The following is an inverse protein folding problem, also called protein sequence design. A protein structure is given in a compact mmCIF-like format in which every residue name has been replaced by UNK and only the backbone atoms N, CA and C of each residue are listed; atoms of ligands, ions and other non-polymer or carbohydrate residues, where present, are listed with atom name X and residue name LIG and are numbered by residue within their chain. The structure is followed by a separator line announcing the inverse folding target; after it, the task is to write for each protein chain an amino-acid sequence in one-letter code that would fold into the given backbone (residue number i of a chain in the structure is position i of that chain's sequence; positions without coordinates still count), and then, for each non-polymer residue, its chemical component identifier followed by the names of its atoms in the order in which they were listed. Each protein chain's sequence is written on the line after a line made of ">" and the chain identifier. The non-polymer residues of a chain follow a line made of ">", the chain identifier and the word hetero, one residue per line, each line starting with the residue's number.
data_IF_741651243467
#
_entry.id   IF_741651243467
#
_cell.length_a   1.000
_cell.length_b   1.000
_cell.length_c   1.000
_cell.angle_alpha   90.00
_cell.angle_beta   90.00
_cell.angle_gamma   90.00
#
_symmetry.space_group_name_H-M   'P 1'
#
loop_
_entity.id
_entity.type
_entity.pdbx_description
1 polymer ?
#
# COMPACT_ATOMS: atom_id res chain seq x y z
N UNK A 1 19.37 -10.83 -39.80
CA UNK A 1 18.10 -10.26 -39.69
C UNK A 1 17.05 -10.28 -40.39
N UNK A 2 15.72 -10.55 -40.08
CA UNK A 2 14.17 -10.35 -41.32
C UNK A 2 14.31 -9.40 -41.36
N UNK A 3 13.97 -8.89 -42.20
CA UNK A 3 13.69 -7.16 -42.83
C UNK A 3 12.37 -6.74 -42.48
N UNK A 4 11.36 -7.95 -42.22
CA UNK A 4 10.18 -7.49 -41.63
C UNK A 4 9.89 -7.32 -40.80
N UNK A 5 10.78 -7.86 -39.58
CA UNK A 5 11.26 -7.73 -38.17
C UNK A 5 11.85 -6.10 -38.19
N UNK A 6 12.30 -5.34 -38.79
CA UNK A 6 12.83 -4.10 -38.55
C UNK A 6 11.96 -2.99 -38.78
N UNK A 7 10.70 -3.21 -39.95
CA UNK A 7 9.51 -2.63 -40.36
C UNK A 7 8.44 -2.49 -39.00
N UNK A 8 8.24 -3.58 -38.47
CA UNK A 8 7.58 -3.87 -37.31
C UNK A 8 8.06 -2.99 -36.23
N UNK A 9 9.31 -2.87 -35.70
CA UNK A 9 9.80 -2.45 -34.98
C UNK A 9 9.73 -0.78 -35.06
N UNK A 10 10.54 -0.18 -36.01
CA UNK A 10 9.91 1.04 -36.34
C UNK A 10 8.30 1.67 -36.12
N UNK A 11 8.19 0.94 -36.21
CA UNK A 11 6.20 1.48 -36.01
C UNK A 11 5.48 1.17 -34.80
N UNK A 12 6.62 0.14 -33.91
CA UNK A 12 6.21 -0.12 -32.58
C UNK A 12 6.67 1.49 -31.80
N UNK A 13 8.24 1.82 -32.12
CA UNK A 13 8.55 3.61 -31.53
C UNK A 13 8.10 4.62 -32.02
N UNK A 14 6.90 4.88 -33.50
CA UNK A 14 6.40 5.74 -34.35
C UNK A 14 5.14 5.79 -33.03
N UNK A 15 4.45 4.93 -32.81
CA UNK A 15 3.62 4.83 -31.96
C UNK A 15 3.63 5.40 -30.49
N UNK A 16 4.97 5.10 -29.97
CA UNK A 16 5.01 5.26 -28.75
C UNK A 16 5.38 7.12 -28.90
N UNK A 17 6.48 6.77 -30.07
CA UNK A 17 6.70 8.86 -30.07
C UNK A 17 4.95 9.66 -30.12
N UNK A 18 4.02 9.01 -31.18
CA UNK A 18 2.61 9.71 -31.06
C UNK A 18 1.87 9.71 -29.73
N UNK A 19 1.99 8.51 -28.88
CA UNK A 19 1.18 8.62 -27.48
C UNK A 19 1.83 9.62 -26.63
N UNK A 20 3.34 9.61 -26.48
CA UNK A 20 3.95 10.65 -26.27
C UNK A 20 3.89 11.80 -26.11
N UNK A 21 3.33 12.41 -27.56
CA UNK A 21 3.36 14.20 -28.27
C UNK A 21 1.95 14.00 -27.72
N UNK A 22 1.15 13.24 -27.72
CA UNK A 22 -0.69 12.64 -27.05
C UNK A 22 -1.02 13.41 -25.81
N UNK A 23 -0.06 12.57 -24.99
CA UNK A 23 -0.11 12.64 -23.58
C UNK A 23 0.40 14.10 -22.84
N UNK A 24 1.39 14.43 -23.67
CA UNK A 24 2.36 15.77 -23.39
C UNK A 24 0.53 17.34 -23.89
N UNK A 25 0.53 17.36 -25.11
CA UNK A 25 -0.39 17.53 -25.51
C UNK A 25 -2.23 18.21 -24.76
N UNK A 26 -2.49 17.02 -24.34
CA UNK A 26 -3.27 16.64 -23.37
C UNK A 26 -3.22 16.86 -22.10
N UNK A 27 -2.05 17.06 -21.55
CA UNK A 27 -1.51 16.85 -20.14
C UNK A 27 -1.87 18.93 -20.25
N UNK A 28 -0.95 19.47 -21.30
CA UNK A 28 -0.98 20.96 -21.55
C UNK A 28 -2.11 21.31 -21.91
N UNK A 29 -3.29 20.98 -21.89
CA UNK A 29 -4.69 21.41 -22.14
C UNK A 29 -4.97 21.38 -20.63
N UNK A 30 -5.06 20.39 -20.42
CA UNK A 30 -5.48 20.09 -18.46
C UNK A 30 -5.39 20.60 -17.61
N UNK A 31 -3.95 21.12 -17.68
CA UNK A 31 -3.21 22.32 -16.88
C UNK A 31 -3.56 23.84 -16.75
N UNK A 32 -3.44 24.06 -18.10
CA UNK A 32 -4.44 25.13 -19.00
C UNK A 32 -5.50 25.49 -18.26
N UNK A 33 -6.29 24.52 -18.80
CA UNK A 33 -8.03 24.41 -18.13
C UNK A 33 -8.82 22.99 -17.76
N UNK A 34 -8.53 22.88 -16.35
CA UNK A 34 -8.99 21.32 -15.77
C UNK A 34 -10.51 21.47 -16.00
N UNK A 35 -11.55 22.42 -15.71
CA UNK A 35 -12.51 22.16 -15.89
C UNK A 35 -13.47 21.82 -17.23
N UNK A 36 -13.12 21.93 -18.15
CA UNK A 36 -13.43 21.54 -19.34
C UNK A 36 -12.57 20.18 -20.06
N UNK A 37 -11.68 20.75 -20.14
CA UNK A 37 -10.14 19.69 -20.88
C UNK A 37 -10.56 18.47 -20.53
N UNK A 38 -10.77 18.12 -18.99
CA UNK A 38 -10.44 16.41 -18.99
C UNK A 38 -11.83 15.55 -19.01
N UNK A 39 -12.60 16.15 -19.78
CA UNK A 39 -13.91 15.64 -20.79
C UNK A 39 -13.26 14.79 -21.96
N UNK A 40 -12.36 15.47 -22.69
CA UNK A 40 -11.93 15.33 -23.98
C UNK A 40 -10.37 14.67 -23.73
N UNK A 41 -9.64 14.82 -22.97
CA UNK A 41 -8.65 14.39 -22.24
C UNK A 41 -8.70 13.32 -21.87
N UNK A 42 -8.32 11.82 -22.18
CA UNK A 42 -8.50 10.36 -21.57
C UNK A 42 -6.99 10.21 -21.14
N UNK A 43 -6.49 11.52 -20.26
CA UNK A 43 -5.22 10.69 -20.62
C UNK A 43 -4.50 9.64 -19.94
N UNK A 44 -5.18 9.05 -18.70
CA UNK A 44 -5.37 7.27 -18.02
C UNK A 44 -5.22 6.50 -19.42
N UNK A 45 -5.99 6.47 -20.64
CA UNK A 45 -6.42 5.56 -21.46
C UNK A 45 -4.97 5.62 -22.34
N UNK A 46 -4.32 6.76 -22.85
CA UNK A 46 -3.36 6.99 -23.56
C UNK A 46 -1.73 6.14 -22.72
N UNK A 47 -1.85 6.60 -21.71
CA UNK A 47 -0.63 6.02 -20.62
C UNK A 47 -1.18 4.72 -20.47
N UNK A 48 -2.30 4.05 -20.38
CA UNK A 48 -2.62 2.56 -20.62
C UNK A 48 -1.62 1.84 -21.91
N UNK A 49 -2.37 2.79 -23.27
CA UNK A 49 -1.78 2.06 -24.64
C UNK A 49 -0.69 2.45 -24.43
N UNK A 50 0.53 3.61 -24.07
CA UNK A 50 1.38 3.71 -23.88
C UNK A 50 2.36 2.72 -22.95
N UNK A 51 1.74 2.09 -22.18
CA UNK A 51 2.85 1.23 -21.19
C UNK A 51 2.33 -0.36 -21.72
N UNK A 52 1.31 -0.77 -22.22
CA UNK A 52 1.24 -1.93 -23.43
C UNK A 52 2.18 -1.82 -24.76
N UNK A 53 2.56 -0.41 -25.10
CA UNK A 53 3.51 -0.59 -26.29
C UNK A 53 5.19 -0.69 -25.57
N UNK A 54 5.11 0.03 -24.54
CA UNK A 54 6.29 0.00 -23.75
C UNK A 54 6.87 -2.10 -23.53
N UNK A 55 6.02 -2.72 -23.14
CA UNK A 55 5.98 -3.91 -22.90
C UNK A 55 5.93 -4.91 -24.06
N UNK A 56 5.69 -4.70 -25.53
CA UNK A 56 5.83 -5.10 -26.34
C UNK A 56 7.02 -4.91 -26.91
N UNK A 57 7.53 -3.50 -26.98
CA UNK A 57 8.66 -3.54 -27.11
C UNK A 57 9.87 -4.15 -26.29
N UNK A 58 9.46 -3.90 -24.91
CA UNK A 58 10.64 -5.22 -24.07
C UNK A 58 10.80 -6.09 -24.43
N UNK A 59 9.47 -7.35 -24.65
CA UNK A 59 9.08 -8.50 -24.83
C UNK A 59 9.70 -8.89 -26.29
N UNK A 60 9.64 -7.86 -26.97
CA UNK A 60 9.91 -8.29 -28.55
C UNK A 60 11.59 -8.57 -28.93
N UNK A 61 11.57 -8.67 -30.24
CA UNK A 61 13.01 -8.73 -31.04
C UNK A 61 13.90 -7.14 -31.52
N UNK A 62 13.24 -6.23 -30.79
CA UNK A 62 13.57 -4.83 -30.61
C UNK A 62 14.93 -5.02 -29.90
N UNK A 63 15.51 -5.40 -29.01
CA UNK A 63 16.78 -5.15 -28.20
C UNK A 63 17.47 -4.48 -29.06
N UNK A 64 17.69 -5.53 -30.97
CA UNK A 64 19.12 -4.56 -31.31
C UNK A 64 18.68 -3.44 -31.92
N UNK A 65 17.55 -2.86 -31.84
CA UNK A 65 17.21 -1.22 -32.13
C UNK A 65 17.66 -0.33 -31.22
N UNK A 66 17.16 -0.86 -29.86
CA UNK A 66 17.72 -0.28 -28.45
C UNK A 66 19.00 -0.25 -28.21
N UNK A 67 19.96 -0.97 -28.85
CA UNK A 67 20.91 -1.22 -28.59
C UNK A 67 21.99 -0.50 -29.91
N UNK A 68 21.38 0.11 -30.75
CA UNK A 68 22.05 0.67 -32.13
C UNK A 68 21.53 2.31 -31.55
N UNK A 69 20.63 2.46 -30.88
CA UNK A 69 20.06 4.15 -30.78
C UNK A 69 19.92 4.40 -29.56
N UNK A 70 20.79 3.74 -28.46
CA UNK A 70 20.42 3.39 -27.05
C UNK A 70 20.58 5.10 -25.78
N UNK A 71 20.96 6.25 -26.58
CA UNK A 71 20.50 7.44 -26.29
C UNK A 71 19.54 8.20 -26.62
N UNK A 72 18.81 7.42 -28.04
CA UNK A 72 17.69 7.72 -27.87
C UNK A 72 16.35 7.71 -27.26
N UNK A 73 16.44 6.18 -27.37
CA UNK A 73 15.84 5.17 -26.08
C UNK A 73 16.00 5.50 -24.89
N UNK A 74 16.93 6.06 -24.75
CA UNK A 74 17.03 6.40 -23.05
C UNK A 74 16.54 7.43 -23.19
N UNK A 75 16.24 9.02 -23.93
CA UNK A 75 15.97 9.88 -23.66
C UNK A 75 13.71 9.41 -24.11
N UNK A 76 14.04 8.61 -24.67
CA UNK A 76 12.24 8.35 -24.17
C UNK A 76 12.16 8.40 -23.38
N UNK A 77 12.38 7.14 -22.77
CA UNK A 77 12.13 6.69 -21.07
C UNK A 77 12.05 7.96 -19.97
N UNK A 78 13.54 9.24 -20.15
CA UNK A 78 13.71 9.87 -19.62
C UNK A 78 12.11 11.09 -19.62
N UNK A 79 11.59 10.93 -21.10
CA UNK A 79 10.83 11.78 -21.37
C UNK A 79 9.20 11.15 -20.55
N UNK A 80 8.99 9.55 -20.81
CA UNK A 80 8.04 8.92 -20.55
C UNK A 80 7.91 9.09 -18.60
N UNK A 81 9.00 8.83 -18.12
CA UNK A 81 8.81 9.24 -16.52
C UNK A 81 8.78 10.50 -15.77
N UNK A 82 9.37 11.92 -16.88
CA UNK A 82 8.62 13.22 -16.41
C UNK A 82 7.29 13.53 -16.81
N UNK A 83 6.91 12.80 -17.56
CA UNK A 83 5.41 12.94 -18.36
C UNK A 83 4.34 12.84 -17.16
N UNK A 84 4.74 11.56 -16.87
CA UNK A 84 3.78 10.58 -15.36
C UNK A 84 4.01 11.47 -14.66
N UNK A 85 5.30 11.72 -13.80
CA UNK A 85 5.39 13.03 -12.68
C UNK A 85 4.88 14.02 -12.83
N UNK A 86 4.58 14.33 -13.60
CA UNK A 86 3.82 15.65 -13.46
C UNK A 86 2.70 15.49 -13.93
N UNK A 87 2.03 14.60 -14.55
CA UNK A 87 0.49 14.50 -14.13
C UNK A 87 0.40 13.99 -13.03
N UNK A 88 1.22 13.15 -11.95
CA UNK A 88 0.52 12.75 -10.59
C UNK A 88 0.80 14.23 -10.26
N UNK A 89 1.91 14.74 -10.09
CA UNK A 89 1.74 16.27 -9.46
C UNK A 89 0.77 16.79 -9.58
N UNK A 90 0.23 17.31 -10.60
CA UNK A 90 -0.93 18.23 -11.01
C UNK A 90 -2.14 17.67 -10.49
N UNK A 91 -2.40 15.75 -10.62
CA UNK A 91 -3.61 15.65 -10.39
C UNK A 91 -3.51 15.85 -8.29
N UNK A 92 -2.23 15.21 -7.94
CA UNK A 92 -1.94 15.44 -6.56
C UNK A 92 -2.15 17.08 -6.30
N UNK A 93 -1.61 18.34 -6.83
CA UNK A 93 -1.66 19.33 -6.44
C UNK A 93 -3.69 19.83 -6.56
N UNK A 94 -4.37 19.20 -7.73
CA UNK A 94 -5.82 19.53 -7.94
C UNK A 94 -6.45 19.02 -6.71
N UNK A 95 -5.95 17.65 -5.97
CA UNK A 95 -7.00 17.35 -4.82
C UNK A 95 -6.02 18.45 -4.12
N UNK A 96 -5.29 18.88 -3.84
CA UNK A 96 -5.04 19.48 -2.84
C UNK A 96 -5.42 20.54 -2.85
N UNK A 97 -6.25 21.52 -3.68
CA UNK A 97 -6.98 22.68 -4.08
C UNK A 97 -5.77 24.24 -3.83
N UNK A 98 -4.71 23.22 -5.02
CA UNK A 98 -3.59 24.29 -5.23
C UNK A 98 -2.79 24.93 -4.27
N UNK A 99 -2.72 24.49 -2.93
CA UNK A 99 -2.06 24.61 -1.80
C UNK A 99 -1.23 23.45 -1.41
N UNK A 100 -0.06 23.91 -0.70
CA UNK A 100 1.58 23.20 -0.87
C UNK A 100 0.62 21.67 -0.64
N UNK A 101 1.80 20.77 -1.52
CA UNK A 101 1.25 19.64 -1.15
C UNK A 101 1.43 18.76 -0.60
N UNK A 102 2.30 19.07 0.69
CA UNK A 102 2.74 19.02 1.84
C UNK A 102 1.67 18.82 2.78
N UNK A 103 0.84 19.49 2.64
CA UNK A 103 -0.46 19.33 3.09
C UNK A 103 -1.23 18.27 2.74
N UNK A 104 -1.39 17.24 2.85
CA UNK A 104 -2.41 15.95 2.73
C UNK A 104 -4.23 16.66 2.76
N UNK A 105 -4.63 17.11 2.33
CA UNK A 105 -6.15 17.10 2.29
C UNK A 105 -6.88 16.31 3.11
N UNK A 106 -7.89 16.51 3.85
CA UNK A 106 -8.60 15.75 4.29
C UNK A 106 -9.95 15.91 3.04
N UNK A 107 -11.47 14.77 3.05
CA UNK A 107 -12.04 14.61 2.12
C UNK A 107 -12.95 15.98 1.91
N UNK A 108 -13.08 16.49 3.20
CA UNK A 108 -13.98 17.99 2.81
C UNK A 108 -13.07 18.89 2.21
N UNK A 109 -11.40 19.09 2.19
CA UNK A 109 -11.11 20.09 1.33
C UNK A 109 -10.80 19.45 0.41
N UNK A 110 -10.67 18.28 -0.33
CA UNK A 110 -10.77 17.66 -1.28
C UNK A 110 -12.00 17.59 -1.83
N UNK A 111 -13.20 17.95 -1.57
CA UNK A 111 -14.63 18.26 -2.04
C UNK A 111 -14.52 18.97 -2.33
N UNK A 112 -14.46 20.32 -1.61
CA UNK A 112 -14.48 21.77 -1.61
C UNK A 112 -13.03 22.48 -3.17
N UNK A 113 -12.04 21.51 -2.83
CA UNK A 113 -11.16 22.20 -4.23
C UNK A 113 -12.29 21.58 -5.60
N UNK A 114 -12.27 20.06 -5.49
CA UNK A 114 -13.03 19.65 -7.02
C UNK A 114 -13.98 20.70 -7.41
N UNK A 115 -15.41 20.43 -6.38
CA UNK A 115 -16.22 21.16 -6.36
C UNK A 115 -15.86 22.74 -7.41
N UNK A 116 -15.05 23.56 -6.56
CA UNK A 116 -14.00 24.83 -7.04
C UNK A 116 -13.80 24.87 -8.54
N UNK A 117 -13.36 23.89 -9.01
CA UNK A 117 -13.00 23.89 -10.73
C UNK A 117 -14.63 23.60 -11.12
N UNK A 118 -15.47 23.07 -10.56
CA UNK A 118 -16.41 22.33 -11.49
C UNK A 118 -18.04 23.82 -11.66
N UNK A 119 -17.66 24.87 -9.94
CA UNK A 119 -18.65 25.54 -10.51
C UNK A 119 -18.16 27.13 -11.25
N UNK A 120 -17.08 27.12 -11.63
CA UNK A 120 -16.65 28.14 -12.60
C UNK A 120 -17.69 28.10 -13.84
N UNK A 121 -18.56 27.07 -13.70
CA UNK A 121 -19.80 27.76 -14.73
C UNK A 121 -20.88 27.55 -14.46
N UNK A 122 -21.44 27.55 -13.51
CA UNK A 122 -23.01 27.16 -13.11
C UNK A 122 -23.27 28.13 -11.32
N UNK A 123 -24.04 28.54 -11.55
CA UNK A 123 -24.58 28.75 -9.72
C UNK A 123 -24.69 28.37 -8.83
N UNK A 124 -24.50 28.57 -7.43
CA UNK A 124 -24.48 27.93 -6.80
C UNK A 124 -26.27 27.23 -6.16
N UNK A 125 -26.46 25.91 -6.35
CA UNK A 125 -27.50 25.15 -5.27
C UNK A 125 -27.35 24.64 -3.98
N UNK A 126 -27.35 25.12 -2.62
CA UNK A 126 -26.52 24.74 -1.89
C UNK A 126 -27.51 23.75 -0.90
N UNK A 127 -26.78 22.18 -1.04
CA UNK A 127 -26.69 21.36 -0.45
C UNK A 127 -26.64 19.87 -0.69
N UNK A 128 -25.68 19.68 -1.92
CA UNK A 128 -25.18 18.22 -2.85
C UNK A 128 -24.72 18.06 -3.57
N UNK A 129 -23.40 18.81 -3.94
CA UNK A 129 -22.39 19.11 -4.40
C UNK A 129 -21.47 17.80 -4.53
N UNK A 130 -21.54 17.11 -3.39
CA UNK A 130 -20.29 15.99 -3.15
C UNK A 130 -20.90 14.14 -3.99
N UNK A 131 -22.30 14.72 -4.56
CA UNK A 131 -22.94 13.67 -5.46
C UNK A 131 -22.97 13.81 -6.54
N UNK A 132 -22.32 14.88 -7.62
CA UNK A 132 -22.94 15.16 -8.97
C UNK A 132 -22.22 14.61 -10.00
N UNK A 133 -22.57 13.96 -11.24
CA UNK A 133 -22.25 13.13 -11.52
C UNK A 133 -20.65 13.53 -12.36
N UNK A 134 -20.53 15.17 -11.84
CA UNK A 134 -19.60 15.89 -12.51
C UNK A 134 -18.45 15.81 -12.16
N UNK A 135 -18.42 15.69 -10.64
CA UNK A 135 -17.90 15.58 -9.00
C UNK A 135 -16.93 14.29 -9.00
N UNK A 136 -17.79 13.08 -9.45
CA UNK A 136 -17.85 11.95 -9.88
C UNK A 136 -16.86 11.66 -10.64
N UNK A 137 -17.33 12.08 -12.18
CA UNK A 137 -16.09 11.95 -13.14
C UNK A 137 -14.57 12.71 -13.40
N UNK A 138 -14.44 13.95 -12.08
CA UNK A 138 -13.44 14.55 -12.55
C UNK A 138 -12.42 13.52 -11.04
N UNK A 139 -13.66 13.22 -10.11
CA UNK A 139 -12.47 12.35 -9.20
C UNK A 139 -12.28 11.37 -9.67
N UNK A 140 -12.96 10.61 -10.31
CA UNK A 140 -12.63 9.45 -10.98
C UNK A 140 -11.31 9.58 -12.77
N UNK A 141 -11.38 10.28 -13.12
CA UNK A 141 -10.38 11.07 -13.92
C UNK A 141 -8.92 11.26 -12.96
N UNK A 142 -9.27 12.03 -11.96
CA UNK A 142 -8.05 12.16 -11.05
C UNK A 142 -7.21 10.78 -10.64
N UNK A 143 -8.31 10.03 -9.83
CA UNK A 143 -7.41 8.73 -9.34
C UNK A 143 -7.16 7.69 -10.48
N UNK A 144 -7.50 7.51 -11.94
CA UNK A 144 -7.24 6.68 -12.91
C UNK A 144 -6.33 7.18 -13.48
N UNK A 145 -5.67 8.74 -13.66
CA UNK A 145 -4.44 8.93 -14.26
C UNK A 145 -3.77 8.61 -12.97
N UNK A 146 -3.48 9.07 -11.96
CA UNK A 146 -2.53 8.49 -10.46
C UNK A 146 -2.65 6.59 -10.70
N UNK A 147 -3.27 6.14 -11.02
CA UNK A 147 -3.14 4.57 -11.41
C UNK A 147 -2.51 4.26 -12.39
N UNK A 148 -2.84 4.31 -13.52
CA UNK A 148 -2.19 4.28 -14.53
C UNK A 148 -0.90 4.50 -14.88
N UNK A 149 -0.57 5.88 -14.19
CA UNK A 149 0.92 6.43 -14.23
C UNK A 149 1.80 5.99 -13.62
N UNK A 150 1.32 5.62 -12.05
CA UNK A 150 2.05 4.57 -11.49
C UNK A 150 2.28 3.07 -12.21
N UNK A 151 1.56 3.14 -12.65
CA UNK A 151 1.57 1.35 -13.48
C UNK A 151 2.87 1.23 -14.72
N UNK A 152 2.86 2.66 -15.04
CA UNK A 152 3.58 2.83 -16.14
C UNK A 152 5.02 3.13 -15.65
N UNK A 153 5.09 3.77 -14.52
CA UNK A 153 6.76 3.77 -14.06
C UNK A 153 7.34 2.44 -13.36
N UNK A 154 6.22 1.76 -12.49
CA UNK A 154 6.44 0.19 -12.70
C UNK A 154 7.64 -0.52 -13.81
N UNK A 155 6.45 -0.19 -15.03
CA UNK A 155 7.08 -1.10 -16.03
C UNK A 155 8.40 -0.40 -16.77
N UNK A 156 8.51 0.97 -17.14
CA UNK A 156 9.39 1.65 -17.18
C UNK A 156 10.49 1.25 -16.18
N UNK A 157 10.75 1.12 -15.20
CA UNK A 157 11.87 0.71 -14.30
C UNK A 157 12.25 -0.18 -14.32
N UNK A 158 11.94 -1.55 -14.77
CA UNK A 158 12.13 -2.70 -15.87
C UNK A 158 13.18 -2.35 -16.71
N UNK A 159 12.90 -1.31 -17.80
CA UNK A 159 13.70 -0.92 -19.07
C UNK A 159 14.74 0.04 -18.63
N UNK A 160 14.32 0.99 -17.75
CA UNK A 160 15.41 1.50 -17.01
C UNK A 160 17.03 0.53 -16.90
N UNK A 161 16.46 -0.22 -15.76
CA UNK A 161 17.42 -1.37 -15.30
C UNK A 161 18.37 -2.20 -16.27
N UNK A 162 17.51 -2.46 -17.47
CA UNK A 162 18.13 -3.27 -18.00
C UNK A 162 18.85 -2.22 -19.06
N UNK A 163 19.11 -0.64 -19.16
CA UNK A 163 19.83 -0.03 -20.01
C UNK A 163 20.73 0.33 -19.64
N UNK A 164 21.62 0.03 -18.64
CA UNK A 164 22.99 0.46 -18.00
C UNK A 164 23.23 1.82 -18.12
N UNK A 165 23.36 3.12 -17.28
CA UNK A 165 24.30 4.04 -17.68
C UNK A 165 24.10 5.41 -17.19
N UNK A 166 22.84 5.50 -16.62
CA UNK A 166 22.39 6.65 -15.65
C UNK A 166 20.69 5.93 -15.34
N UNK A 167 20.90 5.49 -14.76
CA UNK A 167 19.59 4.20 -14.40
C UNK A 167 19.13 4.64 -12.90
N UNK A 168 20.00 5.21 -11.93
CA UNK A 168 19.84 4.92 -10.60
C UNK A 168 18.86 6.28 -10.41
N UNK A 169 19.79 7.32 -10.70
CA UNK A 169 18.65 8.72 -10.34
C UNK A 169 17.31 8.55 -10.68
N UNK A 170 17.04 7.94 -11.63
CA UNK A 170 15.46 8.09 -12.49
C UNK A 170 14.79 7.48 -11.41
N UNK A 171 15.63 6.47 -11.25
CA UNK A 171 14.79 5.19 -10.40
C UNK A 171 14.53 5.08 -8.94
N UNK A 172 15.15 6.31 -8.55
CA UNK A 172 15.31 6.91 -7.18
C UNK A 172 14.02 8.03 -7.43
N UNK A 173 13.96 8.49 -7.93
CA UNK A 173 13.11 9.59 -8.40
C UNK A 173 11.56 8.66 -9.11
N UNK A 174 11.80 7.93 -9.34
CA UNK A 174 10.66 6.70 -9.47
C UNK A 174 10.06 6.46 -8.04
N UNK A 175 11.40 5.77 -7.19
CA UNK A 175 10.59 5.44 -5.77
C UNK A 175 10.27 6.64 -5.06
N UNK A 176 10.70 7.74 -5.07
CA UNK A 176 9.95 9.41 -4.31
C UNK A 176 8.85 9.19 -4.52
N UNK A 177 8.37 8.90 -5.86
CA UNK A 177 6.49 9.41 -6.54
C UNK A 177 6.12 8.55 -5.58
N UNK A 178 6.73 7.20 -5.64
CA UNK A 178 5.45 6.02 -4.80
C UNK A 178 5.30 6.69 -3.67
N UNK A 179 6.29 7.11 -3.28
CA UNK A 179 6.45 7.51 -1.91
C UNK A 179 5.27 8.30 -1.39
N UNK A 180 5.71 9.50 -2.37
CA UNK A 180 4.79 10.42 -2.29
C UNK A 180 3.35 10.36 -2.18
N UNK A 181 2.91 9.42 -3.29
CA UNK A 181 1.62 9.03 -4.01
C UNK A 181 0.85 8.47 -2.99
N UNK A 182 1.75 7.17 -2.00
CA UNK A 182 0.96 6.04 -0.94
C UNK A 182 1.32 7.12 0.05
N UNK A 183 1.63 8.02 0.77
CA UNK A 183 1.69 8.52 2.11
C UNK A 183 0.94 10.20 1.58
N UNK A 184 0.95 10.69 0.88
CA UNK A 184 -0.09 12.09 0.50
C UNK A 184 -1.92 11.45 0.07
N UNK A 185 -1.77 10.60 -0.86
CA UNK A 185 -3.46 10.62 -1.77
C UNK A 185 -4.14 9.59 -0.41
N UNK A 186 -5.27 10.14 -0.30
CA UNK A 186 -6.25 9.33 0.59
C UNK A 186 -7.05 8.91 -0.43
N UNK A 187 -7.63 8.58 -1.55
CA UNK A 187 -8.46 7.70 -1.81
C UNK A 187 -8.16 6.74 -2.02
N UNK A 188 -8.92 5.64 -1.65
CA UNK A 188 -8.60 4.30 -1.82
C UNK A 188 -8.43 3.99 -2.88
N UNK A 189 -8.61 3.84 -3.95
CA UNK A 189 -8.74 3.86 -5.25
C UNK A 189 -7.20 4.26 -6.35
N UNK A 190 -6.59 5.06 -5.61
CA UNK A 190 -5.41 5.91 -5.91
C UNK A 190 -5.06 4.89 -5.45
N UNK A 191 -4.30 4.83 -4.15
CA UNK A 191 -3.24 3.96 -3.28
C UNK A 191 -3.45 2.77 -3.45
N UNK A 192 -4.59 1.98 -3.60
CA UNK A 192 -4.44 0.57 -4.04
C UNK A 192 -4.41 0.21 -5.76
N UNK A 193 -4.72 1.53 -6.54
CA UNK A 193 -4.25 1.92 -7.70
C UNK A 193 -2.70 1.16 -8.10
N UNK A 194 -1.77 2.09 -7.21
CA UNK A 194 -0.82 2.26 -7.01
C UNK A 194 0.53 1.14 -6.64
N UNK A 195 -0.41 -0.13 -6.29
CA UNK A 195 0.39 -0.94 -5.83
C UNK A 195 1.21 -1.69 -6.90
N UNK A 196 0.04 -1.99 -7.87
CA UNK A 196 0.84 -2.83 -9.01
C UNK A 196 2.27 -2.19 -9.51
N UNK A 197 2.15 -0.89 -9.83
CA UNK A 197 3.41 -0.30 -10.03
C UNK A 197 4.15 -0.30 -9.40
N UNK A 198 4.15 -0.25 -7.89
CA UNK A 198 5.40 -0.34 -7.08
C UNK A 198 5.56 -1.76 -7.01
N UNK A 199 4.96 -2.66 -6.90
CA UNK A 199 5.20 -4.04 -6.90
C UNK A 199 6.02 -4.59 -8.25
N UNK A 200 5.89 -4.25 -8.97
CA UNK A 200 7.12 -4.26 -10.48
C UNK A 200 8.36 -3.38 -9.97
N UNK A 201 8.02 -2.28 -9.90
CA UNK A 201 8.80 -1.06 -9.40
C UNK A 201 10.34 -2.02 -8.27
N UNK A 202 9.39 -2.36 -7.30
CA UNK A 202 10.67 -2.95 -6.38
C UNK A 202 10.93 -4.31 -6.95
N UNK A 203 9.80 -5.12 -7.76
CA UNK A 203 10.75 -6.95 -8.09
C UNK A 203 11.70 -6.68 -9.05
N UNK A 204 11.78 -5.75 -9.87
CA UNK A 204 12.46 -5.62 -11.09
C UNK A 204 13.55 -4.54 -10.48
N UNK A 205 14.04 -3.93 -9.69
CA UNK A 205 15.35 -3.66 -8.98
C UNK A 205 15.98 -4.63 -8.17
N UNK A 206 15.02 -5.50 -7.28
CA UNK A 206 15.79 -6.36 -6.26
C UNK A 206 15.85 -7.76 -7.36
N UNK A 207 15.44 -8.14 -8.07
CA UNK A 207 15.54 -9.26 -9.55
C UNK A 207 17.00 -8.59 -10.47
N UNK A 208 17.13 -7.44 -10.38
CA UNK A 208 18.21 -7.00 -11.26
C UNK A 208 19.96 -7.68 -11.09
N UNK A 209 20.16 -7.76 -9.79
CA UNK A 209 21.47 -8.10 -9.17
C UNK A 209 22.06 -7.19 -9.27
N UNK A 210 21.55 -6.00 -9.66
CA UNK A 210 22.43 -4.62 -9.17
C UNK A 210 22.41 -4.10 -7.79
N UNK A 211 23.71 -4.12 -6.93
CA UNK A 211 23.38 -3.66 -5.66
C UNK A 211 22.78 -2.51 -5.39
N UNK A 212 23.10 -0.77 -6.28
CA UNK A 212 23.17 0.20 -6.17
C UNK A 212 21.43 0.13 -6.48
N UNK A 213 20.67 -0.43 -7.48
CA UNK A 213 19.05 -0.67 -7.74
C UNK A 213 18.27 -1.65 -6.35
N UNK A 214 19.14 -2.80 -5.87
CA UNK A 214 18.57 -3.50 -4.78
C UNK A 214 18.48 -2.14 -4.03
N UNK A 215 19.25 -1.61 -3.70
CA UNK A 215 19.55 -0.82 -2.76
C UNK A 215 18.18 -0.09 -2.32
N UNK A 216 17.90 0.54 -3.57
CA UNK A 216 17.02 1.94 -3.76
C UNK A 216 15.56 1.55 -2.65
N UNK A 217 14.70 0.40 -2.98
CA UNK A 217 13.44 -0.05 -2.12
C UNK A 217 13.96 0.05 -0.74
N UNK A 218 15.17 -0.94 -0.26
CA UNK A 218 15.49 -1.38 0.92
C UNK A 218 15.83 0.34 1.85
N UNK A 219 16.22 1.32 1.61
CA UNK A 219 16.46 2.44 2.15
C UNK A 219 15.19 3.31 1.76
N UNK A 220 14.67 3.27 1.20
CA UNK A 220 13.25 3.83 1.21
C UNK A 220 12.14 2.93 2.24
N UNK A 221 12.54 1.90 2.62
CA UNK A 221 11.48 1.18 3.76
C UNK A 221 12.19 1.32 4.50
N UNK A 222 13.70 1.60 4.90
CA UNK A 222 14.10 2.11 6.72
C UNK A 222 14.14 3.73 6.47
N UNK A 223 14.01 4.82 5.62
CA UNK A 223 13.71 5.87 5.78
C UNK A 223 12.24 5.97 6.95
N UNK A 224 11.26 5.38 6.41
CA UNK A 224 10.08 5.13 6.57
C UNK A 224 10.08 4.71 8.11
N UNK A 225 10.29 3.39 8.17
CA UNK A 225 10.58 2.61 9.40
C UNK A 225 10.78 3.72 10.36
N UNK A 226 12.26 4.45 10.19
CA UNK A 226 12.48 5.44 10.83
C UNK A 226 11.78 6.24 11.20
N UNK A 227 10.82 6.84 10.46
CA UNK A 227 10.46 8.13 10.58
C UNK A 227 8.90 7.54 11.54
N UNK A 228 8.50 6.69 11.15
CA UNK A 228 7.56 5.84 11.82
C UNK A 228 8.01 5.91 13.44
N UNK A 229 8.96 5.78 13.61
CA UNK A 229 9.15 5.50 15.15
C UNK A 229 10.12 6.79 16.02
N UNK A 230 9.66 8.14 15.11
CA UNK A 230 10.16 9.12 15.42
C UNK A 230 8.64 10.40 16.01
N UNK A 231 7.47 9.51 15.25
CA UNK A 231 5.86 9.77 15.53
C UNK A 231 6.65 11.01 14.02
N UNK A 232 6.85 11.34 13.41
CA UNK A 232 8.06 12.68 12.33
C UNK A 232 7.01 12.57 10.98
N UNK A 233 6.21 11.30 10.65
CA UNK A 233 5.17 11.52 10.01
C UNK A 233 4.27 12.63 10.00
N UNK A 234 4.10 13.58 9.77
CA UNK A 234 2.77 14.51 9.47
C UNK A 234 1.57 14.25 10.07
N UNK A 235 1.48 14.23 11.24
CA UNK A 235 0.01 14.32 11.67
C UNK A 235 -1.45 14.72 10.75
N UNK A 236 -1.70 15.15 9.52
CA UNK A 236 -2.01 15.31 8.23
C UNK A 236 -1.97 14.39 7.80
N UNK A 237 -0.49 14.08 7.51
CA UNK A 237 -0.56 12.51 5.96
C UNK A 237 -1.45 11.13 6.56
N UNK A 238 -1.41 11.07 7.62
CA UNK A 238 -1.37 9.65 8.46
C UNK A 238 -2.74 9.66 8.66
N UNK A 239 -3.69 10.42 8.54
CA UNK A 239 -5.37 10.32 9.13
C UNK A 239 -5.88 9.11 8.52
N UNK A 240 -5.16 8.39 7.52
CA UNK A 240 -5.58 7.10 7.48
C UNK A 240 -4.40 6.58 6.95
N UNK A 241 -3.11 5.67 7.67
CA UNK A 241 -2.17 5.11 6.94
C UNK A 241 -2.65 4.03 6.17
N UNK A 242 -3.43 3.95 4.94
CA UNK A 242 -3.67 3.51 3.95
C UNK A 242 -2.82 2.95 2.99
N UNK A 243 -1.49 4.06 2.71
CA UNK A 243 -0.67 3.69 1.85
C UNK A 243 0.94 3.59 2.26
N UNK A 244 0.82 3.65 3.83
CA UNK A 244 1.94 2.89 4.70
C UNK A 244 2.24 1.78 4.45
N UNK A 245 1.07 0.49 5.18
CA UNK A 245 0.73 -0.55 5.03
C UNK A 245 0.97 -1.25 3.61
N UNK A 246 0.66 -0.33 2.21
CA UNK A 246 0.48 -1.38 0.76
C UNK A 246 2.11 -1.04 0.47
N UNK A 247 2.80 0.09 0.97
CA UNK A 247 4.59 0.62 1.09
C UNK A 247 5.24 -0.51 1.17
N UNK A 248 4.84 -0.50 2.86
CA UNK A 248 5.93 -2.02 3.70
C UNK A 248 5.55 -2.95 3.16
N UNK A 249 4.12 -3.07 2.82
CA UNK A 249 4.06 -4.91 2.27
C UNK A 249 4.78 -4.96 1.03
N UNK A 250 4.93 -4.15 0.41
CA UNK A 250 4.75 -4.37 -1.14
C UNK A 250 6.34 -4.61 -1.08
N UNK A 251 6.81 -3.49 -0.92
CA UNK A 251 8.46 -3.63 -0.55
C UNK A 251 8.74 -5.46 0.14
N UNK A 252 8.26 -5.63 0.95
CA UNK A 252 8.42 -6.72 2.08
C UNK A 252 8.09 -7.98 1.13
N UNK A 253 7.23 -8.12 0.35
CA UNK A 253 6.95 -9.01 -0.29
C UNK A 253 7.48 -9.18 -1.78
N UNK A 254 7.93 -8.41 -2.22
CA UNK A 254 8.71 -8.43 -3.41
C UNK A 254 10.14 -8.90 -3.32
N UNK A 255 11.16 -8.56 -1.81
CA UNK A 255 11.89 -8.89 -1.23
C UNK A 255 12.20 -9.87 -0.76
N UNK A 256 10.94 -10.64 -0.31
CA UNK A 256 10.45 -11.41 0.10
C UNK A 256 10.76 -12.92 -0.67
N UNK A 257 10.08 -12.53 -1.90
CA UNK A 257 9.76 -13.62 -3.35
C UNK A 257 11.21 -13.36 -3.98
N UNK A 258 12.15 -13.07 -4.09
CA UNK A 258 13.55 -12.83 -4.58
C UNK A 258 14.42 -13.32 -3.31
N UNK A 259 14.04 -13.96 -2.06
CA UNK A 259 14.51 -14.58 -1.60
C UNK A 259 15.46 -14.58 -0.21
N UNK A 260 15.34 -12.72 0.15
CA UNK A 260 15.63 -12.27 0.80
C UNK A 260 14.75 -11.88 2.64
N UNK A 261 14.93 -13.14 2.95
CA UNK A 261 13.63 -13.50 3.45
C UNK A 261 14.23 -12.94 5.19
N UNK A 262 15.12 -12.21 5.74
CA UNK A 262 15.74 -11.96 6.84
C UNK A 262 15.38 -10.28 7.04
N UNK A 263 14.77 -9.44 5.84
CA UNK A 263 14.40 -8.12 6.08
C UNK A 263 12.54 -8.11 6.07
N UNK A 264 12.03 -9.41 6.06
CA UNK A 264 10.80 -9.71 6.57
C UNK A 264 10.65 -9.60 7.94
N UNK A 265 11.75 -10.44 8.62
CA UNK A 265 12.14 -10.68 10.16
C UNK A 265 12.04 -9.42 10.55
N UNK A 266 13.25 -8.42 10.10
CA UNK A 266 13.84 -7.46 10.81
C UNK A 266 12.65 -6.62 11.01
N UNK A 267 11.68 -6.38 9.71
CA UNK A 267 10.80 -5.51 9.34
C UNK A 267 9.60 -5.44 10.41
N UNK A 268 9.10 -7.08 10.63
CA UNK A 268 8.04 -7.02 11.89
C UNK A 268 8.46 -7.08 12.91
N UNK A 269 10.03 -7.55 13.56
CA UNK A 269 10.49 -6.71 15.00
C UNK A 269 10.85 -5.61 15.09
N UNK A 270 11.02 -4.90 14.29
CA UNK A 270 10.83 -3.21 14.16
C UNK A 270 9.37 -3.23 14.61
N UNK A 271 8.31 -3.33 13.93
CA UNK A 271 7.04 -2.81 13.76
C UNK A 271 6.40 -3.35 15.37
N UNK A 272 6.79 -4.61 15.67
CA UNK A 272 6.44 -5.07 17.07
C UNK A 272 7.17 -3.86 17.79
N UNK A 273 8.29 -3.94 18.04
CA UNK A 273 9.24 -2.79 19.26
C UNK A 273 8.46 -1.51 19.17
N UNK A 274 7.60 -1.05 17.90
CA UNK A 274 6.86 0.46 17.38
C UNK A 274 5.94 0.06 18.34
N UNK A 275 4.83 -0.78 18.39
CA UNK A 275 3.82 -1.59 18.83
C UNK A 275 3.96 -1.37 20.10
N UNK A 276 4.81 -1.57 20.88
CA UNK A 276 5.43 -1.89 22.16
C UNK A 276 5.57 -0.46 22.81
N UNK A 277 5.73 0.14 22.17
CA UNK A 277 5.87 1.58 23.20
C UNK A 277 5.36 1.69 23.93
N UNK A 278 5.37 2.11 24.92
CA UNK A 278 4.82 3.17 25.79
C UNK A 278 3.86 4.68 25.16
N UNK A 279 2.76 4.80 25.75
CA UNK A 279 2.28 5.99 25.23
C UNK A 279 3.14 7.39 25.75
N UNK A 280 3.66 7.99 25.03
CA UNK A 280 3.49 9.41 25.65
C UNK A 280 2.89 10.14 26.86
N UNK A 281 3.41 10.97 27.27
CA UNK A 281 2.40 11.65 28.53
C UNK A 281 1.43 12.82 27.88
N UNK A 282 1.74 12.98 26.87
CA UNK A 282 0.63 14.52 26.62
C UNK A 282 0.29 13.79 25.37
N UNK A 283 0.00 12.71 24.75
CA UNK A 283 -1.11 12.22 23.94
C UNK A 283 -2.47 12.65 23.80
N UNK A 284 -3.34 13.31 22.68
CA UNK A 284 -4.25 12.98 22.37
C UNK A 284 -5.11 12.13 21.87
N UNK A 285 -6.33 12.00 21.99
CA UNK A 285 -7.35 10.80 21.66
C UNK A 285 -7.55 11.30 20.06
N UNK A 286 -7.14 12.53 19.07
CA UNK A 286 -7.26 12.66 18.41
C UNK A 286 -6.29 12.60 17.06
N UNK A 287 -4.88 12.51 18.00
CA UNK A 287 -3.58 11.98 17.16
C UNK A 287 -3.46 10.65 16.75
N UNK A 288 -3.32 10.11 15.28
CA UNK A 288 -2.76 8.95 14.96
C UNK A 288 -1.17 8.70 15.40
N UNK A 289 -1.16 7.19 16.75
CA UNK A 289 -0.42 6.94 16.84
C UNK A 289 0.86 6.17 16.30
N UNK A 290 1.72 6.47 16.42
CA UNK A 290 3.31 5.01 15.84
C UNK A 290 2.44 3.85 16.21
N UNK A 291 2.36 3.64 17.53
CA UNK A 291 1.68 1.95 17.62
C UNK A 291 0.60 1.81 16.69
N UNK A 292 -0.33 2.81 16.41
CA UNK A 292 -1.37 2.11 16.18
C UNK A 292 -0.70 1.72 14.24
N UNK A 293 -0.24 2.96 13.71
CA UNK A 293 0.49 2.50 12.68
C UNK A 293 0.92 1.48 12.42
N UNK A 294 1.79 1.07 13.30
CA UNK A 294 2.90 -0.29 13.28
C UNK A 294 2.06 -1.11 13.22
N UNK A 295 0.62 -1.04 14.05
CA UNK A 295 -0.30 -2.30 13.83
C UNK A 295 -1.18 -2.50 12.82
N UNK A 296 -1.11 -1.54 11.83
CA UNK A 296 -2.03 -1.65 10.89
C UNK A 296 -1.05 -2.10 9.49
N UNK A 297 0.32 -1.74 10.19
CA UNK A 297 1.26 -2.33 9.05
C UNK A 297 1.64 -3.99 9.38
N UNK A 298 1.59 -4.28 10.74
CA UNK A 298 1.52 -5.90 11.28
C UNK A 298 0.19 -6.37 10.65
N UNK A 299 -0.78 -5.78 10.36
CA UNK A 299 -2.06 -6.35 10.06
C UNK A 299 -2.30 -6.61 8.74
N UNK A 300 -1.74 -5.91 7.68
CA UNK A 300 -1.54 -6.07 6.54
C UNK A 300 -0.84 -7.44 6.01
N UNK A 301 0.46 -6.95 6.68
CA UNK A 301 1.89 -8.52 6.79
C UNK A 301 1.33 -9.53 6.87
N UNK A 302 0.61 -9.72 8.07
CA UNK A 302 0.11 -11.18 8.56
C UNK A 302 -1.41 -11.44 7.55
N UNK A 303 -2.00 -10.50 7.33
CA UNK A 303 -2.45 -10.85 6.12
C UNK A 303 -2.27 -11.69 4.77
N UNK A 304 -1.21 -11.49 4.24
CA UNK A 304 -0.68 -12.20 3.28
C UNK A 304 -0.42 -13.49 3.03
N UNK A 305 -0.85 -14.29 2.89
CA UNK A 305 -1.08 -15.84 2.89
C UNK A 305 0.50 -16.25 2.11
N UNK A 306 1.04 -15.24 1.33
CA UNK A 306 2.83 -15.73 0.77
C UNK A 306 3.86 -15.92 1.80
N UNK A 307 3.40 -15.15 3.10
CA UNK A 307 4.63 -14.87 3.82
C UNK A 307 4.12 -15.53 5.52
N UNK A 308 2.80 -16.49 5.12
CA UNK A 308 2.37 -17.13 6.13
C UNK A 308 3.49 -18.28 6.93
N UNK A 309 3.51 -18.72 6.20
CA UNK A 309 4.96 -19.81 6.80
C UNK A 309 5.85 -19.13 7.37
N UNK A 310 6.51 -18.48 7.04
CA UNK A 310 7.69 -17.74 7.78
C UNK A 310 7.17 -16.70 9.33
N UNK A 311 5.86 -16.42 9.04
CA UNK A 311 5.09 -15.54 10.11
C UNK A 311 4.90 -16.51 10.89
N UNK A 312 4.44 -17.88 11.03
CA UNK A 312 3.43 -19.02 11.98
C UNK A 312 4.16 -18.56 13.26
N UNK A 313 5.46 -18.74 13.42
CA UNK A 313 6.61 -19.13 14.68
C UNK A 313 5.96 -17.31 15.20
N UNK A 314 5.54 -16.09 14.79
CA UNK A 314 5.39 -15.13 15.35
C UNK A 314 3.56 -15.17 15.86
N UNK A 315 2.72 -15.52 15.57
CA UNK A 315 1.46 -15.49 15.91
C UNK A 315 1.04 -15.32 17.55
N UNK A 316 1.71 -16.58 18.17
CA UNK A 316 1.66 -16.38 19.91
C UNK A 316 2.18 -14.99 20.52
N UNK A 317 3.60 -14.46 19.64
CA UNK A 317 3.89 -13.02 20.15
C UNK A 317 3.32 -11.90 19.89
N UNK A 318 2.65 -12.13 18.55
CA UNK A 318 1.53 -11.09 18.16
C UNK A 318 0.68 -10.58 18.86
N UNK A 319 -0.33 -12.05 19.00
CA UNK A 319 -1.60 -12.29 19.11
C UNK A 319 -1.58 -11.53 21.04
N UNK A 320 -0.88 -11.70 21.73
CA UNK A 320 -0.21 -11.00 23.08
C UNK A 320 0.16 -9.58 23.44
N UNK A 321 0.50 -8.91 22.08
CA UNK A 321 0.75 -7.88 21.66
C UNK A 321 -0.69 -6.87 21.59
N UNK A 322 -1.44 -7.88 20.51
CA UNK A 322 -2.75 -7.13 20.23
C UNK A 322 -3.89 -7.32 21.52
N UNK A 323 -3.62 -8.07 22.26
CA UNK A 323 -4.48 -8.29 23.30
C UNK A 323 -4.47 -7.45 24.48
N UNK A 324 -3.19 -6.96 24.63
CA UNK A 324 -2.83 -5.88 25.80
C UNK A 324 -2.67 -4.52 24.78
N UNK A 325 -2.88 -4.39 23.63
CA UNK A 325 -3.43 -2.98 22.98
C UNK A 325 -4.82 -3.06 23.06
N UNK A 326 -5.89 -3.63 23.25
CA UNK A 326 -7.26 -3.79 23.83
C UNK A 326 -7.11 -2.72 25.49
N UNK A 327 -6.34 -2.80 26.11
CA UNK A 327 -6.46 -2.21 27.02
C UNK A 327 -5.83 -0.74 27.21
N UNK A 328 -5.10 -0.60 25.64
CA UNK A 328 -4.29 0.88 25.43
C UNK A 328 -5.64 1.85 26.13
N UNK A 329 -5.41 3.13 26.46
CA UNK A 329 -6.56 4.35 26.51
C UNK A 329 -6.40 4.96 25.52
N UNK A 330 -5.82 4.84 24.26
CA UNK A 330 -5.33 5.42 23.10
C UNK A 330 -6.40 4.88 21.97
N UNK A 331 -7.25 5.33 21.51
CA UNK A 331 -8.51 4.50 20.61
C UNK A 331 -8.01 4.11 19.15
N UNK A 332 -6.91 4.88 19.04
CA UNK A 332 -5.84 4.17 17.31
C UNK A 332 -5.90 2.67 17.38
N UNK A 333 -4.97 2.78 18.73
CA UNK A 333 -4.15 1.74 18.99
C UNK A 333 -5.65 0.51 19.17
N UNK A 334 -6.00 1.01 20.51
CA UNK A 334 -7.76 -0.20 20.09
C UNK A 334 -7.76 -0.45 18.79
N UNK A 335 -8.59 0.35 18.39
CA UNK A 335 -8.75 0.18 16.77
C UNK A 335 -8.56 -0.48 15.59
N UNK A 336 -6.91 -0.17 15.93
CA UNK A 336 -5.81 -1.20 15.27
C UNK A 336 -5.70 -2.85 15.75
N UNK A 337 -5.34 -2.56 16.91
CA UNK A 337 -5.84 -4.02 17.44
C UNK A 337 -6.77 -4.43 17.16
N UNK A 338 -7.79 -4.18 17.19
CA UNK A 338 -8.89 -5.21 16.67
C UNK A 338 -9.15 -5.76 15.57
N UNK A 339 -8.63 -4.60 14.39
CA UNK A 339 -8.35 -5.28 12.95
C UNK A 339 -7.23 -6.30 12.40
N UNK A 340 -6.38 -6.47 13.84
CA UNK A 340 -4.82 -7.53 13.97
C UNK A 340 -5.55 -8.99 14.51
N UNK A 341 -6.51 -8.80 15.55
CA UNK A 341 -6.78 -9.67 16.07
C UNK A 341 -7.47 -10.67 15.31
N UNK A 342 -8.80 -10.05 14.42
CA UNK A 342 -9.23 -10.75 13.67
C UNK A 342 -8.73 -11.93 12.42
N UNK A 343 -7.33 -10.98 11.93
CA UNK A 343 -6.75 -11.70 11.32
C UNK A 343 -5.59 -12.82 11.74
N UNK A 344 -5.12 -12.77 12.94
CA UNK A 344 -4.43 -13.57 13.77
C UNK A 344 -5.26 -15.08 14.29
N UNK A 345 -6.62 -14.38 14.76
CA UNK A 345 -7.87 -16.04 15.01
C UNK A 345 -7.78 -16.08 14.05
N UNK A 346 -8.00 -15.90 12.88
CA UNK A 346 -8.20 -17.08 11.27
C UNK A 346 -6.57 -17.71 11.40
N UNK A 347 -5.59 -17.18 11.31
CA UNK A 347 -4.57 -17.82 11.50
C UNK A 347 -4.28 -19.10 12.22
N UNK A 348 -4.89 -19.11 13.43
CA UNK A 348 -4.52 -19.71 14.27
C UNK A 348 -5.24 -20.57 14.29
N UNK A 349 -6.57 -20.65 14.19
CA UNK A 349 -7.64 -21.25 14.27
C UNK A 349 -7.98 -21.66 12.99
N UNK A 350 -7.78 -21.39 11.87
CA UNK A 350 -8.78 -21.59 10.24
C UNK A 350 -9.70 -20.45 10.03
N UNK A 351 -10.48 -20.79 8.94
CA UNK A 351 -11.71 -20.32 8.79
C UNK A 351 -12.75 -21.20 9.07
N UNK A 352 -13.85 -21.06 10.47
CA UNK A 352 -14.92 -21.67 10.98
C UNK A 352 -15.89 -21.83 9.77
N UNK A 353 -16.33 -23.06 9.01
CA UNK A 353 -17.73 -23.18 7.84
C UNK A 353 -18.50 -22.96 9.31
N UNK A 354 -20.04 -22.36 8.59
CA UNK A 354 -21.12 -22.62 9.50
C UNK A 354 -21.67 -23.59 9.87
N UNK A 355 -21.00 -24.69 8.56
CA UNK A 355 -21.73 -26.02 8.90
C UNK A 355 -21.50 -27.21 9.60
N UNK A 356 -19.68 -26.89 10.36
CA UNK A 356 -19.09 -28.03 11.04
C UNK A 356 -18.25 -27.33 12.51
N UNK A 357 -19.27 -27.48 13.63
CA UNK A 357 -18.79 -26.96 14.43
C UNK A 357 -17.43 -27.82 14.98
N UNK A 358 -17.43 -29.19 14.59
CA UNK A 358 -16.69 -30.46 14.90
C UNK A 358 -15.12 -29.96 14.24
N UNK A 359 -14.93 -29.09 13.00
CA UNK A 359 -13.75 -28.78 12.20
C UNK A 359 -13.21 -27.50 12.57
N UNK A 360 -12.31 -27.96 14.15
CA UNK A 360 -11.75 -26.76 14.66
C UNK A 360 -10.70 -27.30 15.38
N UNK A 361 -9.39 -26.41 15.43
CA UNK A 361 -8.54 -26.85 16.48
C UNK A 361 -8.88 -26.87 17.89
N UNK A 362 -8.52 -28.06 18.14
CA UNK A 362 -9.02 -29.03 19.71
C UNK A 362 -8.15 -27.66 20.57
N UNK A 363 -8.48 -28.07 22.03
CA UNK A 363 -7.65 -27.69 23.40
C UNK A 363 -6.69 -27.99 23.40
N UNK A 364 -5.90 -29.09 23.00
CA UNK A 364 -4.39 -30.16 23.00
C UNK A 364 -3.38 -29.44 21.91
N UNK A 365 -3.94 -29.49 20.82
CA UNK A 365 -3.73 -28.73 19.69
C UNK A 365 -3.49 -27.61 19.79
N UNK A 366 -3.85 -26.69 20.40
CA UNK A 366 -3.96 -25.10 20.62
C UNK A 366 -2.55 -25.42 21.96
N UNK A 367 -2.58 -25.92 22.50
CA UNK A 367 -1.39 -25.98 23.51
C UNK A 367 -0.32 -26.89 22.96
N UNK A 368 -0.32 -27.36 22.49
CA UNK A 368 1.27 -28.00 21.94
C UNK A 368 1.35 -27.14 20.88
N UNK A 369 0.72 -26.52 19.78
CA UNK A 369 1.00 -25.79 18.99
C UNK A 369 1.74 -24.27 19.38
N UNK A 370 0.87 -23.74 20.24
CA UNK A 370 1.04 -22.00 20.55
C UNK A 370 1.46 -21.94 22.25
N UNK A 371 1.87 -22.77 22.95
CA UNK A 371 2.24 -23.42 24.43
C UNK A 371 2.61 -21.77 25.38
N UNK A 372 2.86 -21.04 24.55
CA UNK A 372 3.35 -19.63 25.14
C UNK A 372 1.81 -19.02 25.04
N UNK A 373 0.98 -19.27 24.32
CA UNK A 373 -0.39 -18.26 24.32
C UNK A 373 -1.25 -19.08 25.70
N UNK A 374 -1.24 -19.89 25.50
CA UNK A 374 -1.88 -20.84 26.59
C UNK A 374 -1.43 -20.23 27.78
N UNK A 375 -0.46 -20.02 27.98
CA UNK A 375 0.32 -20.08 29.51
C UNK A 375 -0.14 -18.71 29.60
N UNK A 376 0.15 -17.33 28.33
CA UNK A 376 -0.80 -16.14 28.97
C UNK A 376 -1.73 -15.81 28.95
N UNK A 377 -2.87 -16.66 28.29
CA UNK A 377 -4.21 -16.91 28.80
C UNK A 377 -4.43 -17.30 30.01
N UNK A 378 -3.98 -18.67 30.40
CA UNK A 378 -3.83 -18.83 32.18
C UNK A 378 -3.83 -17.68 33.16
N UNK A 379 -2.04 -17.11 32.82
CA UNK A 379 -1.84 -16.36 33.50
C UNK A 379 -3.02 -14.91 34.45
N UNK A 380 -3.09 -14.42 32.50
CA UNK A 380 -4.71 -13.32 32.79
C UNK A 380 -5.61 -13.88 33.16
N UNK A 381 -6.27 -14.95 33.03
CA UNK A 381 -7.89 -15.40 33.84
C UNK A 381 -7.24 -15.70 35.23
N UNK A 382 -6.42 -16.04 35.73
CA UNK A 382 -6.19 -16.16 36.85
C UNK A 382 -6.07 -14.56 37.99
N UNK A 383 -5.11 -13.88 37.20
CA UNK A 383 -5.49 -12.46 37.66
C UNK A 383 -7.06 -11.88 37.32
N UNK A 384 -7.76 -11.81 36.71
CA UNK A 384 -8.97 -11.50 36.44
C UNK A 384 -9.62 -12.39 37.68
N UNK A 385 -9.48 -13.77 37.76
CA UNK A 385 -10.60 -14.36 39.10
C UNK A 385 -10.05 -13.94 40.34
N UNK A 386 -8.61 -13.18 40.52
CA UNK A 386 -8.11 -12.50 41.68
C UNK A 386 -9.25 -11.04 42.14
N UNK A 387 -9.05 -10.92 40.95
CA UNK A 387 -9.44 -8.99 40.59
C UNK A 387 -10.62 -8.79 41.11
N UNK A 388 -11.12 -7.93 42.16
CA UNK A 388 -12.73 -7.42 42.00
C UNK A 388 -12.88 -6.48 41.67
N UNK A 389 -12.48 -6.36 40.39
CA UNK A 389 -12.23 -5.31 39.93
C UNK A 389 -12.68 -4.92 38.41
N UNK A 390 -13.50 -3.72 37.74
CA UNK A 390 -13.94 -3.32 36.45
C UNK A 390 -13.36 -4.24 35.40
N UNK A 391 -13.99 -5.53 34.52
CA UNK A 391 -14.14 -5.73 33.41
C UNK A 391 -13.37 -4.97 32.29
N UNK A 392 -12.06 -5.41 31.97
CA UNK A 392 -11.34 -5.08 31.09
C UNK A 392 -11.49 -5.26 29.40
N UNK A 393 -11.33 -5.01 28.41
CA UNK A 393 -11.54 -4.94 27.42
C UNK A 393 -10.53 -6.27 26.92
N UNK A 394 -9.48 -6.62 27.07
CA UNK A 394 -8.60 -7.67 27.08
C UNK A 394 -9.31 -8.91 27.28
N UNK A 395 -10.13 -9.12 28.52
CA UNK A 395 -10.85 -10.54 28.83
C UNK A 395 -11.43 -10.89 27.79
N UNK A 396 -12.83 -9.55 27.13
CA UNK A 396 -13.31 -10.19 25.99
C UNK A 396 -12.30 -10.88 25.22
N UNK A 397 -11.25 -10.09 24.19
CA UNK A 397 -10.56 -11.28 23.88
C UNK A 397 -9.97 -12.21 23.92
N UNK A 398 -9.85 -12.60 24.87
CA UNK A 398 -9.14 -13.50 25.44
C UNK A 398 -10.26 -15.20 25.69
N UNK A 399 -11.79 -14.47 25.86
CA UNK A 399 -12.75 -15.21 26.16
C UNK A 399 -13.04 -15.80 24.63
N UNK A 400 -13.02 -14.67 23.36
CA UNK A 400 -13.14 -14.53 22.32
C UNK A 400 -12.40 -15.79 21.60
N UNK A 401 -11.10 -15.65 21.82
CA UNK A 401 -9.86 -16.64 21.35
C UNK A 401 -10.47 -18.38 22.13
N UNK A 402 -10.46 -18.43 23.67
CA UNK A 402 -11.26 -19.24 23.67
C UNK A 402 -12.56 -19.92 23.21
N UNK A 403 -13.43 -19.52 23.19
CA UNK A 403 -14.43 -19.53 22.35
C UNK A 403 -14.24 -20.19 20.21
N UNK A 404 -13.01 -19.92 20.70
CA UNK A 404 -12.39 -20.58 18.78
C UNK A 404 -11.77 -22.03 18.70
N UNK A 405 -11.80 -22.30 20.43
CA UNK A 405 -11.44 -23.63 20.03
C UNK A 405 -13.02 -24.73 19.97
N UNK A 406 -12.34 -26.31 19.48
CA UNK A 406 -13.33 -26.95 19.20
C UNK A 406 -13.62 -27.70 19.92
N UNK A 407 -15.05 -28.59 20.64
CA UNK A 407 -15.04 -29.34 21.47
C UNK A 407 -14.51 -30.72 21.37
N UNK A 408 -13.97 -31.05 22.41
CA UNK A 408 -13.04 -32.55 22.39
C UNK A 408 -14.25 -33.64 21.79
N UNK A 409 -14.10 -34.20 21.40
CA UNK A 409 -15.40 -35.53 20.78
C UNK A 409 -15.43 -36.34 21.79
N UNK A 410 -14.46 -36.57 23.03
CA UNK A 410 -15.16 -36.60 24.17
C UNK A 410 -16.55 -36.53 24.86
N UNK A 411 -16.75 -34.71 24.83
CA UNK A 411 -17.85 -34.51 25.15
C UNK A 411 -18.94 -34.31 24.65
N UNK A 412 -18.93 -34.56 23.55
CA UNK A 412 -20.19 -35.13 22.68
C UNK A 412 -21.07 -36.23 22.52
N UNK A 413 -20.17 -37.62 23.57
CA UNK A 413 -20.88 -38.72 23.78
C UNK A 413 -21.28 -38.33 25.88
N UNK A 414 -21.34 -37.45 26.54
CA UNK A 414 -21.47 -37.26 27.57
C UNK A 414 -22.82 -36.44 28.05
N UNK A 415 -23.50 -35.95 26.58
CA UNK A 415 -24.63 -35.70 26.64
C UNK A 415 -25.48 -36.07 25.51
N UNK A 416 -26.27 -36.97 25.91
CA UNK A 416 -27.07 -37.95 25.45
C UNK A 416 -27.55 -38.57 26.01
#
# INVERSE_FOLDING_TARGET
>A
ANPDCHIISDRAISILDYLIDRIQISLDAVVKDLGTSFHINSIHGLTQSMTRCLLDIASGMSQNLININKDDWRRRLEIIVTLNQKLIHFVLEVLAGKQSFESCPSFAEMGVALNSLISTGQEQEDGTLSTSPEFQLLLSWCWLNVKESCSCLGEVSSLVAANGGTSISMLSDIGEIFVKVLTTCRHKGAVEGSRHGLHHFCSYLISSGVADFTEIPCTILQQILVSLSHNSLSSSATRRSAGLPIFIHTVIQAVYKNGNKDLLMSTVDHLYNVASQQLPTDYSQNQDMSQGHALNILKTIFCDASLATKLLPLLSKMTVLVVKGFDSPSWSIRNAATQLISTLVVRIFGQKSSEDASSGMSLEDFSTQYPQLVQFVCEMMTEYSKANTTVKPSLYIVLTLLSQLAMSPLDQHSCS
#
